data_IF_199654829451
#
_entry.id   IF_199654829451
#
_cell.length_a   1.000
_cell.length_b   1.000
_cell.length_c   1.000
_cell.angle_alpha   90.00
_cell.angle_beta   90.00
_cell.angle_gamma   90.00
#
_symmetry.space_group_name_H-M   'P 1'
#
loop_
_entity.id
_entity.type
_entity.pdbx_description
1 polymer ?
#
# COMPACT_ATOMS: atom_id res chain seq x y z
N UNK A 1 -0.90 -12.99 11.22
CA UNK A 1 0.42 -12.48 12.13
C UNK A 1 -0.21 -12.63 13.73
N UNK A 2 -0.32 -11.39 14.12
CA UNK A 2 -1.40 -10.63 15.18
C UNK A 2 -2.83 -11.44 15.93
N UNK A 3 -3.60 -12.01 14.84
CA UNK A 3 -4.72 -12.78 14.88
C UNK A 3 -4.03 -14.06 15.87
N UNK A 4 -2.93 -14.85 15.35
CA UNK A 4 -2.46 -16.01 16.08
C UNK A 4 -1.73 -15.51 17.61
N UNK A 5 -0.84 -14.28 17.34
CA UNK A 5 -0.53 -14.09 18.74
C UNK A 5 -1.85 -13.99 19.65
N UNK A 6 -1.70 -15.25 20.55
CA UNK A 6 -2.72 -15.11 22.22
C UNK A 6 -2.25 -13.39 22.73
N UNK A 7 -3.11 -12.20 22.19
CA UNK A 7 -2.88 -10.72 23.06
C UNK A 7 -0.92 -10.87 23.47
N UNK A 8 -0.18 -11.68 23.55
CA UNK A 8 0.70 -11.33 23.95
C UNK A 8 2.29 -11.76 22.83
N UNK A 9 3.09 -10.20 23.04
CA UNK A 9 4.18 -10.65 21.86
C UNK A 9 4.35 -8.94 21.46
N UNK A 10 5.49 -8.76 21.21
CA UNK A 10 6.10 -7.38 20.15
C UNK A 10 6.19 -7.84 19.16
N UNK A 11 5.26 -6.98 17.93
CA UNK A 11 5.64 -7.30 16.71
C UNK A 11 6.63 -5.61 15.69
N UNK A 12 7.57 -6.03 15.36
CA UNK A 12 8.12 -5.08 14.54
C UNK A 12 8.00 -4.77 13.42
N UNK A 13 7.29 -3.80 12.68
CA UNK A 13 6.97 -3.47 11.41
C UNK A 13 8.51 -2.83 10.92
N UNK A 14 8.91 -3.31 9.85
CA UNK A 14 9.93 -3.07 9.29
C UNK A 14 10.10 -1.95 7.89
N UNK A 15 8.63 -1.66 7.38
CA UNK A 15 9.00 -1.24 6.35
C UNK A 15 7.67 0.00 6.23
N UNK A 16 7.95 1.07 6.06
CA UNK A 16 6.92 2.21 5.62
C UNK A 16 6.44 2.52 4.51
N UNK A 17 5.48 2.88 4.25
CA UNK A 17 4.55 3.14 2.99
C UNK A 17 4.76 4.39 3.00
N UNK A 18 5.29 4.89 2.02
CA UNK A 18 6.18 6.32 1.37
C UNK A 18 5.92 6.62 -0.20
N UNK A 19 5.57 5.75 -1.11
CA UNK A 19 5.66 6.20 -2.70
C UNK A 19 4.06 5.75 -2.86
N UNK A 20 3.10 6.75 -3.07
CA UNK A 20 1.61 7.26 -3.25
C UNK A 20 1.17 6.53 -4.51
N UNK A 21 0.36 5.35 -4.61
CA UNK A 21 -0.22 5.04 -6.33
C UNK A 21 -1.41 5.50 -6.06
N UNK A 22 -1.69 5.52 -7.72
CA UNK A 22 -2.98 6.24 -8.49
C UNK A 22 -3.74 5.18 -9.13
N UNK A 23 -5.29 5.17 -9.16
CA UNK A 23 -5.92 4.33 -10.12
C UNK A 23 -6.82 5.30 -10.80
N UNK A 24 -7.57 4.95 -11.91
CA UNK A 24 -8.12 5.71 -12.65
C UNK A 24 -9.39 5.31 -12.58
N UNK A 25 -10.64 5.47 -12.18
CA UNK A 25 -12.19 4.67 -12.10
C UNK A 25 -12.62 3.70 -13.57
N UNK A 26 -13.24 2.94 -13.00
CA UNK A 26 -13.17 2.30 -14.56
C UNK A 26 -14.01 2.57 -15.64
N UNK A 27 -14.75 3.66 -15.32
CA UNK A 27 -16.10 3.91 -16.49
C UNK A 27 -15.37 5.66 -17.34
N UNK A 28 -14.01 6.01 -17.45
CA UNK A 28 -12.81 7.11 -18.08
C UNK A 28 -12.58 6.73 -19.07
N UNK A 29 -12.59 7.00 -20.06
CA UNK A 29 -11.70 6.54 -21.32
C UNK A 29 -10.21 7.52 -20.90
N UNK A 30 -9.30 6.60 -21.63
CA UNK A 30 -7.90 7.45 -21.71
C UNK A 30 -7.73 8.46 -22.29
N UNK A 31 -7.05 9.41 -21.09
CA UNK A 31 -6.95 11.21 -21.24
C UNK A 31 -6.79 11.18 -19.98
N UNK A 32 -6.88 12.79 -19.41
CA UNK A 32 -6.89 13.64 -18.58
C UNK A 32 -5.68 12.75 -17.49
N UNK A 33 -4.50 13.18 -17.45
CA UNK A 33 -3.51 12.89 -16.55
C UNK A 33 -3.46 11.80 -15.08
N UNK A 34 -3.51 11.95 -14.20
CA UNK A 34 -3.32 10.98 -13.30
C UNK A 34 -3.90 10.69 -12.57
N UNK A 35 -4.80 9.38 -11.83
CA UNK A 35 -6.13 9.76 -11.14
C UNK A 35 -5.88 10.11 -9.85
N UNK A 36 -6.97 9.89 -8.75
CA UNK A 36 -6.74 10.50 -7.50
C UNK A 36 -5.75 9.40 -7.12
N UNK A 37 -4.71 9.69 -5.54
CA UNK A 37 -3.88 8.64 -4.84
C UNK A 37 -5.39 7.84 -4.14
N UNK A 38 -4.91 6.35 -4.67
CA UNK A 38 -5.77 5.37 -3.93
C UNK A 38 -5.05 4.72 -3.02
N UNK A 39 -3.80 5.04 -2.49
CA UNK A 39 -2.76 4.29 -1.45
C UNK A 39 -1.78 4.60 -1.82
N UNK A 40 -0.88 3.80 -0.49
CA UNK A 40 0.74 3.75 -0.47
C UNK A 40 1.23 2.84 -0.09
N UNK A 41 2.53 2.51 -0.99
CA UNK A 41 3.28 1.34 -1.26
C UNK A 41 4.41 1.34 -0.79
N UNK A 42 4.86 0.15 0.47
CA UNK A 42 6.24 -0.20 0.29
C UNK A 42 6.86 -0.66 -0.52
N UNK A 43 8.14 -0.08 -1.48
CA UNK A 43 8.81 -1.36 -2.25
C UNK A 43 9.92 -2.18 -1.79
N UNK A 44 9.33 -3.63 -1.09
CA UNK A 44 10.29 -4.47 -1.06
C UNK A 44 11.54 -4.93 -2.10
N UNK A 45 12.79 -4.51 -1.63
CA UNK A 45 13.36 -5.34 -2.70
C UNK A 45 14.03 -6.52 -1.84
N UNK A 46 14.11 -7.64 -3.01
CA UNK A 46 14.84 -9.07 -2.14
C UNK A 46 16.35 -8.87 -2.93
N UNK A 47 17.46 -9.01 -2.69
CA UNK A 47 18.30 -8.74 -3.55
C UNK A 47 18.31 -10.32 -3.31
#
# INVERSE_FOLDING_TARGET
MTRYMKRGGKVWIKIFPHTPYTKKPLEVRMGAGKGAVEGWIAVAKTR
#
